data_IF_615916448002
#
_entry.id   IF_615916448002
#
_cell.length_a   1.000
_cell.length_b   1.000
_cell.length_c   1.000
_cell.angle_alpha   90.00
_cell.angle_beta   90.00
_cell.angle_gamma   90.00
#
_symmetry.space_group_name_H-M   'P 1'
#
loop_
_entity.id
_entity.type
_entity.pdbx_description
1 polymer ?
#
# COMPACT_ATOMS: atom_id res chain seq x y z
N UNK A 1 -29.22 11.90 41.41
CA UNK A 1 -29.44 13.21 42.23
C UNK A 1 -28.78 14.32 41.41
N UNK A 2 -29.45 15.27 41.53
CA UNK A 2 -29.67 16.28 40.73
C UNK A 2 -28.60 17.30 41.14
N UNK A 3 -27.97 17.40 39.90
CA UNK A 3 -26.71 18.60 40.26
C UNK A 3 -27.48 20.16 40.27
N UNK A 4 -26.42 20.91 41.29
CA UNK A 4 -27.37 22.42 41.16
C UNK A 4 -26.74 22.90 40.01
N UNK A 5 -28.40 23.93 40.04
CA UNK A 5 -27.97 24.77 38.15
C UNK A 5 -27.29 26.05 38.44
N UNK A 6 -26.52 26.21 39.65
CA UNK A 6 -25.66 27.76 40.34
C UNK A 6 -24.78 27.11 40.90
N UNK A 7 -23.32 27.14 41.04
CA UNK A 7 -22.39 27.47 42.14
C UNK A 7 -22.26 28.83 42.02
N UNK A 8 -22.63 28.93 43.65
CA UNK A 8 -21.76 30.14 43.77
C UNK A 8 -20.26 30.32 44.36
N UNK A 9 -19.64 31.48 43.98
CA UNK A 9 -18.39 31.18 44.85
C UNK A 9 -18.26 31.03 46.33
N UNK A 10 -17.08 30.66 46.70
CA UNK A 10 -17.03 30.48 48.16
C UNK A 10 -16.98 31.97 48.46
N UNK A 11 -17.69 31.54 49.81
CA UNK A 11 -17.87 33.25 50.63
C UNK A 11 -16.38 33.50 51.24
N UNK A 12 -16.26 34.40 50.45
CA UNK A 12 -14.97 35.33 51.74
C UNK A 12 -14.87 34.77 53.20
N UNK A 13 -15.54 34.64 53.43
CA UNK A 13 -15.75 34.01 55.41
C UNK A 13 -15.61 32.80 55.14
N UNK A 14 -15.54 31.91 54.40
CA UNK A 14 -15.50 30.27 54.39
C UNK A 14 -14.23 29.83 55.06
N UNK A 15 -13.91 29.04 56.22
CA UNK A 15 -12.90 28.46 56.93
C UNK A 15 -12.10 27.60 56.42
N UNK A 16 -13.15 27.05 54.81
CA UNK A 16 -12.22 26.56 54.02
C UNK A 16 -11.08 26.80 52.85
N UNK A 17 -11.69 28.77 52.91
CA UNK A 17 -10.66 29.05 51.67
C UNK A 17 -9.32 29.25 52.88
N UNK A 18 -8.38 28.43 51.99
CA UNK A 18 -7.19 28.51 52.35
C UNK A 18 -6.66 30.12 52.35
N UNK A 19 -6.48 30.53 53.46
CA UNK A 19 -5.73 31.45 53.77
C UNK A 19 -4.41 31.69 52.72
N UNK A 20 -3.80 32.35 51.55
CA UNK A 20 -2.85 32.77 51.02
C UNK A 20 -1.66 31.79 51.81
N UNK A 21 -0.99 31.04 51.44
CA UNK A 21 -0.13 30.20 52.05
C UNK A 21 1.49 31.20 52.24
N UNK A 22 1.41 32.12 53.51
CA UNK A 22 2.58 32.88 53.53
C UNK A 22 3.71 32.31 53.48
N UNK A 23 5.09 33.18 52.32
CA UNK A 23 6.42 33.16 52.25
C UNK A 23 6.93 33.91 52.62
N UNK A 24 7.97 33.47 53.85
CA UNK A 24 8.22 31.93 53.74
C UNK A 24 7.02 31.27 55.39
N UNK A 25 7.53 29.97 55.10
CA UNK A 25 6.86 28.94 56.11
C UNK A 25 7.30 29.02 57.04
N UNK A 26 5.88 28.95 58.06
CA UNK A 26 6.31 28.96 59.76
C UNK A 26 7.14 27.94 59.89
N UNK A 27 7.96 27.77 61.10
CA UNK A 27 9.04 27.06 61.46
C UNK A 27 7.88 25.72 61.77
N UNK A 28 8.50 24.16 62.25
CA UNK A 28 7.88 23.17 62.44
C UNK A 28 7.48 23.78 63.83
N UNK A 29 6.17 23.02 64.33
CA UNK A 29 5.88 23.79 65.94
C UNK A 29 5.91 22.46 67.40
N UNK A 30 7.08 21.52 66.71
CA UNK A 30 7.35 20.33 67.74
C UNK A 30 8.05 21.05 68.39
N UNK A 31 9.21 21.91 68.14
CA UNK A 31 10.08 22.38 69.22
C UNK A 31 9.47 23.10 70.32
N UNK A 32 8.30 23.85 69.80
CA UNK A 32 7.31 24.83 70.99
C UNK A 32 6.74 23.77 72.11
N UNK A 33 6.35 22.65 71.35
CA UNK A 33 5.38 21.89 71.94
C UNK A 33 5.64 21.58 73.36
N UNK A 34 6.93 21.00 73.98
CA UNK A 34 7.72 20.42 75.14
C UNK A 34 7.51 21.47 76.23
N UNK A 35 8.32 22.91 75.72
CA UNK A 35 8.43 24.02 76.72
C UNK A 35 6.82 24.43 76.98
N UNK A 36 5.62 24.39 76.15
CA UNK A 36 4.47 24.86 75.93
C UNK A 36 3.52 23.66 77.33
N UNK A 37 3.63 22.28 77.05
CA UNK A 37 3.30 21.39 78.07
C UNK A 37 3.91 21.74 79.38
N UNK A 38 4.94 21.49 79.60
CA UNK A 38 6.03 22.26 80.81
C UNK A 38 5.34 23.18 81.56
N UNK A 39 4.83 24.22 80.51
CA UNK A 39 4.42 25.81 81.26
C UNK A 39 2.77 25.49 81.84
N UNK A 40 1.79 24.45 80.82
CA UNK A 40 0.56 24.31 80.93
C UNK A 40 0.62 23.26 82.68
N UNK A 41 1.39 22.40 82.23
CA UNK A 41 1.66 21.00 83.54
C UNK A 41 1.67 21.96 84.91
N UNK A 42 2.31 22.73 84.97
CA UNK A 42 3.78 23.51 85.50
C UNK A 42 2.29 24.99 86.62
N UNK A 43 1.16 25.21 85.61
CA UNK A 43 0.05 26.18 85.87
C UNK A 43 -1.43 24.92 86.26
N UNK A 44 -1.16 24.22 86.23
CA UNK A 44 -2.63 22.74 86.64
C UNK A 44 -1.80 22.83 87.88
N UNK A 45 -0.64 22.45 88.07
CA UNK A 45 -0.23 21.59 89.91
C UNK A 45 0.02 23.02 90.63
N UNK A 46 0.04 24.10 90.12
CA UNK A 46 0.60 25.21 91.38
C UNK A 46 -0.69 25.51 91.85
N UNK A 47 -0.60 24.86 93.10
CA UNK A 47 -1.84 25.37 94.07
C UNK A 47 -1.91 26.30 94.95
N UNK A 48 -1.20 27.04 94.99
CA UNK A 48 -0.20 27.92 96.26
C UNK A 48 0.04 29.45 95.60
N UNK A 49 -0.92 30.58 96.29
CA UNK A 49 -0.63 31.75 96.08
C UNK A 49 0.76 32.89 95.84
N UNK A 50 2.04 32.41 95.90
CA UNK A 50 3.43 32.70 95.76
C UNK A 50 3.90 32.44 94.44
N UNK A 51 3.44 31.63 93.88
CA UNK A 51 4.58 31.44 92.73
C UNK A 51 4.02 32.40 90.96
N UNK A 52 5.08 32.86 91.00
CA UNK A 52 4.53 33.74 89.47
C UNK A 52 4.60 32.85 88.51
N UNK A 53 2.85 32.58 87.96
CA UNK A 53 2.48 31.64 87.20
C UNK A 53 2.19 32.47 85.95
N UNK A 54 2.45 32.41 85.05
CA UNK A 54 2.43 32.42 83.64
C UNK A 54 1.15 32.77 83.13
N UNK A 55 0.61 33.75 82.60
CA UNK A 55 -1.10 33.95 83.03
C UNK A 55 -1.85 33.40 82.21
N UNK A 56 -3.04 32.50 82.17
CA UNK A 56 -3.59 31.92 81.53
C UNK A 56 -4.09 31.92 80.28
N UNK A 57 -4.43 33.56 79.75
CA UNK A 57 -3.82 34.37 78.59
C UNK A 57 -2.98 34.14 77.59
N UNK A 58 -1.57 33.97 78.26
CA UNK A 58 -0.54 33.66 77.44
C UNK A 58 -0.31 32.21 76.94
N UNK A 59 -0.33 31.32 78.20
CA UNK A 59 -0.77 30.03 77.32
C UNK A 59 -1.73 29.54 76.09
N UNK A 60 -2.85 30.65 75.94
CA UNK A 60 -3.94 30.47 75.43
C UNK A 60 -3.63 31.11 73.75
N UNK A 61 -2.63 31.97 73.92
CA UNK A 61 -2.44 33.08 73.13
C UNK A 61 -1.05 31.82 72.06
N UNK A 62 -0.28 31.22 73.05
CA UNK A 62 0.86 30.54 72.60
C UNK A 62 0.44 29.07 71.76
N UNK A 63 -0.88 28.34 72.48
CA UNK A 63 -1.61 27.51 72.16
C UNK A 63 -2.27 27.76 70.28
N UNK A 64 -2.77 28.75 70.61
CA UNK A 64 -3.38 29.47 69.14
C UNK A 64 -2.66 29.86 68.54
N UNK A 65 -1.23 30.42 68.60
CA UNK A 65 0.22 30.60 67.58
C UNK A 65 0.67 29.06 67.08
N UNK A 66 0.53 28.40 67.76
CA UNK A 66 0.84 26.86 67.68
C UNK A 66 0.36 25.94 66.67
N UNK A 67 -1.41 26.15 66.58
CA UNK A 67 -2.18 25.65 65.84
C UNK A 67 -2.19 26.45 64.58
N UNK A 68 -2.20 27.66 64.40
CA UNK A 68 -2.25 28.28 63.50
C UNK A 68 -0.59 28.56 62.38
N UNK A 69 0.67 28.15 62.97
CA UNK A 69 1.65 27.03 62.13
C UNK A 69 1.51 25.94 61.78
N UNK A 70 0.38 25.02 62.33
CA UNK A 70 0.23 23.65 62.17
C UNK A 70 -0.84 23.62 60.53
N UNK A 71 -2.04 24.71 60.75
CA UNK A 71 -2.48 25.09 60.16
C UNK A 71 -1.73 25.06 58.43
N UNK A 72 -1.14 26.09 58.55
CA UNK A 72 -0.79 26.65 57.75
C UNK A 72 0.77 25.85 57.07
N UNK A 73 1.38 24.89 57.74
CA UNK A 73 2.23 23.60 57.08
C UNK A 73 1.31 22.65 56.32
N UNK A 74 0.40 22.31 57.29
CA UNK A 74 -0.70 21.13 56.63
C UNK A 74 -1.03 21.69 54.92
N UNK A 75 -1.39 23.01 55.10
CA UNK A 75 -2.36 23.57 54.06
C UNK A 75 -0.75 24.19 52.70
N UNK A 76 0.05 24.10 53.26
CA UNK A 76 1.21 24.01 52.31
C UNK A 76 1.36 22.83 51.65
N UNK A 77 1.70 22.04 52.77
CA UNK A 77 1.89 20.27 52.23
C UNK A 77 1.00 19.56 51.01
N UNK A 78 -0.64 20.26 51.61
CA UNK A 78 -1.37 19.94 50.71
C UNK A 78 -1.51 20.19 49.36
N UNK A 79 -1.05 21.90 49.25
CA UNK A 79 -0.76 22.28 48.03
C UNK A 79 0.08 22.20 47.67
N UNK A 80 1.27 21.66 47.86
CA UNK A 80 2.50 20.90 47.33
C UNK A 80 2.47 19.73 46.88
N UNK A 81 1.46 18.26 47.14
CA UNK A 81 0.97 17.46 47.19
C UNK A 81 0.27 17.75 45.92
N UNK A 82 -0.64 18.65 45.58
CA UNK A 82 -1.63 18.62 44.74
C UNK A 82 -0.74 19.23 43.49
N UNK A 83 0.13 20.30 43.37
CA UNK A 83 0.89 21.04 42.52
C UNK A 83 1.90 19.17 41.85
N UNK A 84 2.58 18.60 42.84
CA UNK A 84 3.34 17.23 42.55
C UNK A 84 2.25 16.15 41.81
N UNK A 85 1.13 16.34 42.06
CA UNK A 85 0.25 15.29 41.49
C UNK A 85 -0.49 16.13 40.09
N UNK A 86 -0.30 17.15 39.68
CA UNK A 86 -0.87 17.72 38.47
C UNK A 86 0.48 17.42 37.29
N UNK A 87 1.65 17.67 38.23
CA UNK A 87 2.74 17.21 37.29
C UNK A 87 3.02 16.11 36.92
N UNK A 88 2.93 15.36 38.02
CA UNK A 88 2.95 13.47 37.24
C UNK A 88 1.88 13.35 36.43
N UNK A 89 0.23 13.99 36.23
CA UNK A 89 -0.46 13.80 35.24
C UNK A 89 -0.06 14.11 33.90
N UNK A 90 0.71 15.52 33.99
CA UNK A 90 1.31 15.62 32.57
C UNK A 90 2.14 15.18 31.83
N UNK A 91 3.13 14.55 33.31
CA UNK A 91 4.18 13.51 32.35
C UNK A 91 3.79 12.64 31.96
N UNK A 92 2.58 11.69 32.91
CA UNK A 92 1.80 10.12 32.63
C UNK A 92 0.90 11.01 30.88
N UNK A 93 -0.09 12.03 30.57
CA UNK A 93 -0.38 12.06 29.70
C UNK A 93 0.93 12.09 28.51
N UNK A 94 1.83 12.64 28.39
CA UNK A 94 2.68 12.60 27.71
C UNK A 94 3.68 11.31 27.12
N UNK A 95 3.52 10.91 28.24
CA UNK A 95 4.12 9.20 28.11
C UNK A 95 2.91 8.58 27.39
N UNK A 96 1.72 8.51 27.70
CA UNK A 96 0.85 7.70 26.58
C UNK A 96 0.65 8.33 25.34
N UNK A 97 1.32 9.49 24.76
CA UNK A 97 1.34 10.36 23.86
C UNK A 97 2.54 9.24 23.09
N UNK A 98 3.67 9.46 23.90
CA UNK A 98 4.84 8.89 23.20
C UNK A 98 4.52 7.15 22.86
N UNK A 99 3.90 6.63 23.25
CA UNK A 99 3.56 5.09 23.65
C UNK A 99 2.48 4.84 22.36
N UNK A 100 1.28 5.63 22.08
CA UNK A 100 0.39 5.67 20.58
C UNK A 100 1.45 5.98 19.78
N UNK A 101 2.56 6.72 19.79
CA UNK A 101 3.01 7.20 18.62
C UNK A 101 4.43 5.93 18.42
N UNK A 102 5.05 5.35 19.15
CA UNK A 102 5.46 4.37 19.08
C UNK A 102 4.85 2.94 18.62
N UNK A 103 3.53 2.77 18.82
CA UNK A 103 2.73 1.26 18.59
C UNK A 103 2.59 1.83 16.96
N UNK A 104 2.34 2.94 16.64
CA UNK A 104 1.64 3.77 15.72
C UNK A 104 2.53 3.62 14.67
N UNK A 105 4.18 3.82 14.73
CA UNK A 105 5.25 3.58 14.29
C UNK A 105 5.25 1.94 13.75
N UNK A 106 5.58 0.89 14.61
CA UNK A 106 5.42 -0.38 14.60
C UNK A 106 4.32 -0.80 13.75
N UNK A 107 3.79 -0.53 14.01
CA UNK A 107 2.26 -0.60 13.09
C UNK A 107 2.28 -0.65 11.14
N UNK A 108 3.06 0.70 10.91
CA UNK A 108 3.34 0.90 9.91
C UNK A 108 4.20 0.34 9.96
N UNK A 109 5.83 -0.19 10.46
CA UNK A 109 6.79 -0.61 9.73
C UNK A 109 6.10 -2.29 9.45
N UNK A 110 5.49 -2.87 10.35
CA UNK A 110 4.86 -3.91 10.03
C UNK A 110 4.51 -3.94 8.01
N UNK A 111 3.26 -2.87 8.73
CA UNK A 111 2.54 -2.78 6.47
C UNK A 111 3.76 -2.59 5.65
N UNK A 112 4.65 -1.75 6.07
CA UNK A 112 5.77 -1.93 5.46
C UNK A 112 6.92 -3.10 5.14
N UNK A 113 6.64 -3.82 6.04
CA UNK A 113 7.71 -5.51 6.02
C UNK A 113 6.48 -6.15 5.03
N UNK A 114 5.50 -5.84 5.14
CA UNK A 114 4.55 -6.98 4.40
C UNK A 114 4.38 -6.51 2.74
N UNK A 115 5.27 -5.62 2.37
CA UNK A 115 4.85 -5.00 1.08
C UNK A 115 6.12 -6.20 0.09
N UNK A 116 4.87 -6.98 -0.69
CA UNK A 116 5.77 -8.09 -1.47
C UNK A 116 5.96 -7.65 -2.80
N UNK A 117 6.87 -7.20 -3.47
CA UNK A 117 7.19 -6.57 -4.75
C UNK A 117 6.08 -7.75 -5.80
N UNK A 118 5.46 -6.55 -6.51
CA UNK A 118 4.92 -7.52 -8.01
C UNK A 118 5.05 -8.14 -8.74
N UNK A 119 7.15 -8.17 -8.65
CA UNK A 119 7.85 -8.83 -9.50
C UNK A 119 7.96 -10.60 -9.57
N UNK A 120 7.85 -10.54 -7.93
CA UNK A 120 7.92 -11.95 -7.52
C UNK A 120 7.10 -12.59 -7.69
N UNK A 121 5.91 -12.59 -8.19
CA UNK A 121 4.80 -13.03 -8.73
C UNK A 121 5.09 -13.96 -10.22
N UNK A 122 6.12 -12.74 -10.73
CA UNK A 122 6.08 -12.72 -12.54
C UNK A 122 6.87 -14.07 -12.46
N UNK A 123 6.97 -14.34 -13.53
CA UNK A 123 7.67 -15.63 -14.08
C UNK A 123 9.03 -14.90 -14.79
N UNK A 124 10.00 -14.56 -14.29
CA UNK A 124 11.33 -13.77 -14.97
C UNK A 124 12.35 -15.03 -15.10
N UNK A 125 13.07 -15.02 -16.37
CA UNK A 125 13.88 -16.01 -16.62
C UNK A 125 15.15 -16.07 -15.17
N UNK A 126 15.52 -17.17 -15.34
CA UNK A 126 16.57 -17.26 -14.19
C UNK A 126 17.99 -16.30 -14.47
N UNK A 127 18.86 -16.06 -13.60
CA UNK A 127 19.63 -15.03 -13.31
C UNK A 127 20.85 -15.74 -14.13
N UNK A 128 21.09 -16.90 -14.52
CA UNK A 128 21.57 -17.26 -15.08
C UNK A 128 21.74 -17.64 -16.77
N UNK A 129 20.47 -17.73 -16.82
CA UNK A 129 19.30 -17.46 -18.53
C UNK A 129 19.91 -16.07 -18.77
N UNK A 130 19.64 -15.07 -17.87
CA UNK A 130 19.52 -13.54 -18.15
C UNK A 130 21.03 -12.90 -18.38
N UNK A 131 22.11 -13.91 -17.72
CA UNK A 131 23.47 -13.28 -17.94
C UNK A 131 23.48 -13.87 -19.09
N UNK A 132 22.93 -14.92 -19.80
CA UNK A 132 23.95 -15.72 -20.98
C UNK A 132 22.57 -14.82 -22.45
N UNK A 133 21.88 -14.37 -21.99
CA UNK A 133 21.34 -13.75 -23.20
C UNK A 133 20.90 -12.47 -23.20
N UNK A 134 21.54 -12.12 -22.07
CA UNK A 134 21.30 -10.41 -21.90
C UNK A 134 22.48 -10.08 -23.12
N UNK A 135 22.13 -8.81 -23.73
CA UNK A 135 23.43 -7.44 -24.86
C UNK A 135 24.87 -7.36 -23.49
N UNK A 136 26.00 -7.31 -24.26
CA UNK A 136 27.11 -6.90 -23.39
C UNK A 136 26.78 -5.54 -22.84
N UNK A 137 26.16 -4.96 -23.52
CA UNK A 137 26.24 -3.02 -23.21
C UNK A 137 24.99 -3.05 -21.94
N UNK A 138 24.40 -4.21 -21.57
CA UNK A 138 23.45 -4.27 -20.25
C UNK A 138 24.48 -4.66 -19.16
N UNK A 139 25.20 -5.43 -19.38
CA UNK A 139 25.88 -6.63 -18.39
C UNK A 139 27.09 -5.27 -18.28
N UNK A 140 27.59 -4.81 -18.90
CA UNK A 140 28.70 -3.79 -18.72
C UNK A 140 28.04 -2.40 -17.57
N UNK A 141 27.08 -2.27 -17.78
CA UNK A 141 26.06 -1.17 -17.10
C UNK A 141 26.06 -1.14 -15.71
N UNK A 142 26.16 -3.25 -15.24
CA UNK A 142 25.74 -3.06 -14.04
C UNK A 142 26.95 -2.64 -13.36
N UNK A 143 27.06 -2.46 -12.35
CA UNK A 143 27.40 -2.07 -11.09
C UNK A 143 28.61 -3.17 -10.60
N UNK A 144 29.62 -3.04 -9.75
CA UNK A 144 30.29 -4.45 -9.17
C UNK A 144 30.09 -5.20 -8.21
N UNK A 145 30.05 -6.45 -8.30
CA UNK A 145 29.08 -7.44 -7.91
C UNK A 145 28.91 -7.38 -6.07
N UNK A 146 30.22 -6.39 -5.72
CA UNK A 146 30.54 -6.49 -4.19
C UNK A 146 30.06 -4.72 -3.43
N UNK A 147 29.13 -4.35 -4.68
CA UNK A 147 28.49 -3.19 -4.32
C UNK A 147 27.17 -3.49 -3.66
N UNK A 148 26.66 -3.18 -2.94
CA UNK A 148 24.99 -3.13 -1.94
C UNK A 148 24.37 -2.92 -3.32
N UNK A 149 24.52 -2.06 -4.20
CA UNK A 149 23.28 -1.71 -5.10
C UNK A 149 23.18 -3.03 -5.93
N UNK A 150 24.06 -3.52 -6.03
CA UNK A 150 24.30 -4.78 -6.91
C UNK A 150 23.03 -5.76 -7.38
N UNK A 151 22.80 -6.14 -5.96
CA UNK A 151 21.60 -7.50 -6.46
C UNK A 151 19.73 -6.80 -6.91
N UNK A 152 19.90 -4.72 -6.41
CA UNK A 152 18.64 -4.12 -6.99
C UNK A 152 18.63 -3.56 -8.78
N UNK A 153 20.16 -3.09 -8.56
CA UNK A 153 20.04 -2.77 -10.13
C UNK A 153 20.34 -4.26 -11.52
N UNK A 154 20.74 -5.02 -10.76
CA UNK A 154 20.65 -6.39 -11.80
C UNK A 154 19.05 -6.82 -11.68
N UNK A 155 18.28 -6.71 -10.80
CA UNK A 155 16.39 -7.21 -10.83
C UNK A 155 16.04 -5.89 -11.79
N UNK A 156 16.45 -4.92 -11.72
CA UNK A 156 16.21 -3.64 -12.76
C UNK A 156 16.34 -4.41 -14.22
N UNK A 157 17.59 -4.18 -14.62
CA UNK A 157 18.18 -4.71 -15.60
C UNK A 157 17.50 -6.23 -15.98
N UNK A 158 17.10 -7.22 -15.03
CA UNK A 158 16.22 -7.89 -15.48
C UNK A 158 14.93 -8.00 -16.18
N UNK A 159 14.02 -7.09 -15.69
CA UNK A 159 12.54 -6.90 -15.74
C UNK A 159 12.56 -6.16 -17.15
N UNK A 160 13.63 -5.04 -17.32
CA UNK A 160 13.95 -3.70 -18.65
C UNK A 160 14.03 -5.47 -19.78
N UNK A 161 15.08 -6.14 -19.62
CA UNK A 161 15.20 -6.95 -20.54
C UNK A 161 13.89 -7.67 -21.05
N UNK A 162 13.12 -8.39 -20.00
CA UNK A 162 12.19 -9.26 -20.19
C UNK A 162 10.92 -8.37 -20.77
N UNK A 163 10.76 -7.11 -20.27
CA UNK A 163 10.13 -5.98 -20.96
C UNK A 163 10.06 -5.88 -22.74
N UNK A 164 11.56 -5.59 -23.13
CA UNK A 164 11.88 -5.37 -24.29
C UNK A 164 11.78 -6.48 -25.22
N UNK A 165 12.29 -8.00 -24.56
CA UNK A 165 11.42 -9.26 -25.29
C UNK A 165 10.28 -9.34 -25.55
N UNK A 166 9.33 -8.84 -24.50
CA UNK A 166 7.83 -8.89 -24.63
C UNK A 166 7.55 -8.35 -25.68
N UNK A 167 7.63 -6.57 -25.66
CA UNK A 167 7.49 -5.71 -26.70
C UNK A 167 7.58 -6.41 -28.19
N UNK A 168 9.24 -7.26 -28.55
CA UNK A 168 9.74 -7.53 -29.77
C UNK A 168 8.67 -8.64 -29.92
N UNK A 169 7.88 -9.65 -29.26
CA UNK A 169 7.43 -10.86 -29.17
C UNK A 169 5.90 -10.18 -29.96
N UNK A 170 5.41 -8.72 -29.00
CA UNK A 170 4.36 -8.41 -29.66
C UNK A 170 4.13 -7.58 -30.78
N UNK A 171 5.55 -6.79 -31.28
CA UNK A 171 5.55 -6.35 -32.63
C UNK A 171 5.85 -7.83 -33.69
N UNK A 172 5.87 -8.87 -33.00
CA UNK A 172 6.25 -9.98 -34.34
C UNK A 172 4.56 -10.60 -34.06
N UNK A 173 4.51 -10.65 -33.14
CA UNK A 173 3.07 -11.51 -33.67
C UNK A 173 1.70 -10.26 -34.28
N UNK A 174 2.03 -9.02 -33.92
CA UNK A 174 1.39 -8.12 -34.73
C UNK A 174 1.44 -7.90 -36.03
N UNK A 175 3.03 -8.07 -36.83
CA UNK A 175 3.36 -8.24 -37.98
C UNK A 175 2.73 -9.51 -38.82
N UNK A 176 2.59 -11.19 -37.70
CA UNK A 176 2.30 -12.13 -38.62
C UNK A 176 0.94 -11.78 -38.96
N UNK A 177 0.21 -11.57 -37.98
CA UNK A 177 -1.45 -11.35 -38.16
C UNK A 177 -1.72 -10.41 -39.11
N UNK A 178 -1.21 -9.19 -39.04
CA UNK A 178 -1.17 -8.66 -40.68
C UNK A 178 -1.01 -8.99 -41.70
N UNK A 179 0.35 -10.18 -41.94
CA UNK A 179 0.54 -10.48 -43.01
C UNK A 179 -0.38 -11.74 -42.98
N UNK A 180 -0.74 -12.44 -42.06
CA UNK A 180 -2.00 -13.86 -42.37
C UNK A 180 -3.35 -12.72 -43.06
N UNK A 181 -3.54 -11.98 -42.85
CA UNK A 181 -4.54 -11.22 -42.50
C UNK A 181 -4.89 -10.51 -44.78
N UNK A 182 -3.43 -10.28 -45.30
CA UNK A 182 -3.19 -9.92 -46.34
C UNK A 182 -3.52 -11.08 -47.30
N UNK A 183 -2.70 -12.21 -46.50
CA UNK A 183 -2.41 -13.45 -47.02
C UNK A 183 -4.47 -14.24 -47.43
N UNK A 184 -5.19 -13.87 -46.35
CA UNK A 184 -6.46 -14.26 -45.96
C UNK A 184 -7.26 -13.34 -47.52
N UNK A 185 -6.66 -12.40 -47.34
CA UNK A 185 -7.68 -11.63 -48.37
C UNK A 185 -7.51 -11.94 -49.81
N UNK A 186 -6.11 -12.00 -50.55
CA UNK A 186 -5.88 -12.36 -51.30
C UNK A 186 -6.10 -13.42 -51.82
N UNK A 187 -5.79 -14.83 -50.68
CA UNK A 187 -6.86 -16.29 -51.23
C UNK A 187 -7.88 -15.77 -51.30
N UNK A 188 -9.27 -15.38 -50.43
CA UNK A 188 -10.28 -14.76 -50.88
C UNK A 188 -10.51 -14.30 -52.26
N UNK A 189 -9.80 -13.62 -52.64
CA UNK A 189 -9.26 -12.84 -54.38
C UNK A 189 -9.33 -13.82 -55.30
N UNK A 190 -7.87 -14.58 -55.11
CA UNK A 190 -7.79 -15.68 -56.19
C UNK A 190 -8.75 -16.74 -56.17
N UNK A 191 -9.88 -17.24 -55.08
CA UNK A 191 -10.85 -17.84 -55.36
C UNK A 191 -11.63 -17.02 -56.05
N UNK A 192 -12.26 -16.08 -55.95
CA UNK A 192 -13.34 -15.72 -56.63
C UNK A 192 -13.00 -15.10 -58.03
N UNK A 193 -11.46 -14.62 -58.49
CA UNK A 193 -11.36 -14.93 -59.87
C UNK A 193 -10.95 -16.55 -60.68
N UNK A 194 -11.13 -16.96 -60.04
CA UNK A 194 -10.93 -18.71 -60.21
C UNK A 194 -12.15 -18.98 -60.31
N UNK A 195 -13.12 -19.03 -59.42
CA UNK A 195 -14.52 -19.14 -59.84
C UNK A 195 -15.22 -18.93 -60.78
N UNK A 196 -14.92 -17.56 -61.42
CA UNK A 196 -15.68 -16.72 -62.20
C UNK A 196 -14.58 -17.24 -63.92
N UNK A 197 -13.60 -18.06 -63.65
CA UNK A 197 -12.87 -18.47 -64.68
C UNK A 197 -13.05 -19.90 -65.06
N UNK A 198 -13.51 -20.69 -63.77
CA UNK A 198 -14.38 -21.72 -64.03
C UNK A 198 -16.24 -21.65 -64.77
N UNK A 199 -16.31 -20.72 -64.12
CA UNK A 199 -17.58 -20.26 -65.43
C UNK A 199 -17.62 -20.10 -66.66
N UNK A 200 -16.80 -19.07 -67.01
CA UNK A 200 -16.72 -19.10 -68.25
C UNK A 200 -15.58 -19.94 -69.45
N UNK A 201 -15.21 -20.80 -68.18
CA UNK A 201 -14.41 -22.25 -69.13
C UNK A 201 -15.75 -23.06 -69.86
N UNK A 202 -16.58 -22.98 -68.52
CA UNK A 202 -17.80 -24.01 -68.59
C UNK A 202 -19.07 -23.14 -69.56
N UNK A 203 -18.84 -21.56 -69.91
CA UNK A 203 -19.85 -21.60 -70.91
C UNK A 203 -18.82 -21.69 -72.35
N UNK A 204 -17.65 -21.39 -72.37
CA UNK A 204 -17.16 -21.76 -73.55
C UNK A 204 -17.14 -23.18 -74.17
N UNK A 205 -16.36 -24.25 -73.28
CA UNK A 205 -17.09 -25.46 -73.37
C UNK A 205 -18.78 -25.71 -73.96
N UNK A 206 -20.18 -25.18 -73.33
CA UNK A 206 -21.06 -25.11 -74.02
C UNK A 206 -20.93 -24.42 -75.52
N UNK A 207 -20.51 -23.52 -75.72
CA UNK A 207 -20.48 -22.64 -76.71
C UNK A 207 -19.48 -23.42 -77.73
N UNK A 208 -18.21 -24.23 -77.87
CA UNK A 208 -17.56 -24.90 -78.56
C UNK A 208 -18.82 -26.24 -78.67
N UNK A 209 -18.95 -27.06 -77.84
CA UNK A 209 -19.55 -28.08 -78.44
C UNK A 209 -20.71 -27.78 -79.11
N UNK A 210 -21.97 -26.24 -79.21
CA UNK A 210 -23.00 -25.97 -79.99
C UNK A 210 -22.31 -25.97 -81.24
N UNK A 211 -20.72 -25.17 -81.24
CA UNK A 211 -20.35 -24.87 -82.83
C UNK A 211 -20.17 -26.34 -83.49
N UNK A 212 -19.02 -26.93 -82.70
CA UNK A 212 -19.16 -28.22 -83.01
C UNK A 212 -20.03 -29.17 -83.85
N UNK A 213 -21.02 -29.33 -83.06
CA UNK A 213 -22.42 -29.61 -83.56
C UNK A 213 -22.97 -29.58 -84.73
N UNK A 214 -22.61 -28.00 -84.82
CA UNK A 214 -23.29 -27.09 -86.40
C UNK A 214 -22.09 -27.52 -87.09
N UNK A 215 -21.10 -27.75 -86.90
CA UNK A 215 -19.61 -27.56 -87.94
C UNK A 215 -20.29 -29.27 -88.74
N UNK A 216 -20.19 -30.15 -87.61
CA UNK A 216 -20.35 -31.33 -88.06
C UNK A 216 -22.00 -31.50 -88.64
N UNK A 217 -22.78 -30.73 -88.28
CA UNK A 217 -24.37 -30.89 -89.09
C UNK A 217 -24.08 -30.05 -90.21
N UNK A 218 -22.84 -29.57 -90.40
CA UNK A 218 -23.09 -28.75 -91.68
C UNK A 218 -21.85 -29.53 -92.27
N UNK A 219 -20.90 -30.43 -91.83
CA UNK A 219 -20.01 -31.41 -92.29
C UNK A 219 -20.72 -32.44 -93.23
N UNK A 220 -21.91 -32.81 -92.25
CA UNK A 220 -22.70 -33.90 -92.81
C UNK A 220 -24.14 -33.67 -93.38
N UNK A 221 -23.90 -32.54 -94.13
CA UNK A 221 -24.61 -31.72 -95.09
C UNK A 221 -24.05 -32.57 -96.91
N UNK A 222 -24.70 -32.89 -97.68
CA UNK A 222 -24.29 -33.71 -98.77
C UNK A 222 -23.93 -32.08 -99.94
N UNK A 223 -22.50 -31.60 -99.96
CA UNK A 223 -22.06 -31.20 -101.00
C UNK A 223 -21.39 -32.54 -102.19
N UNK A 224 -21.97 -32.54 -103.35
CA UNK A 224 -21.97 -33.18 -104.23
C UNK A 224 -21.22 -34.22 -104.53
N UNK A 225 -22.45 -35.87 -104.51
CA UNK A 225 -21.71 -37.16 -104.93
C UNK A 225 -20.42 -36.73 -106.03
N UNK A 226 -19.10 -36.81 -105.74
CA UNK A 226 -17.98 -37.18 -106.27
C UNK A 226 -17.38 -38.60 -105.73
N UNK A 227 -18.06 -39.55 -106.25
CA UNK A 227 -17.36 -40.90 -105.53
C UNK A 227 -15.85 -40.78 -105.78
N UNK A 228 -14.81 -41.27 -104.83
CA UNK A 228 -13.88 -42.16 -104.96
C UNK A 228 -13.74 -43.28 -103.47
N UNK A 229 -13.71 -44.05 -103.48
CA UNK A 229 -13.25 -45.12 -102.78
C UNK A 229 -11.84 -44.89 -102.41
N UNK A 230 -11.63 -45.12 -100.93
CA UNK A 230 -10.29 -46.09 -100.67
C UNK A 230 -10.13 -46.02 -98.97
N UNK A 231 -10.78 -46.88 -98.61
CA UNK A 231 -9.48 -47.91 -97.70
C UNK A 231 -8.83 -47.83 -96.00
N UNK A 232 -9.72 -48.16 -95.12
CA UNK A 232 -9.00 -47.85 -93.83
C UNK A 232 -7.57 -49.06 -94.15
N UNK A 233 -6.67 -48.56 -93.09
CA UNK A 233 -6.75 -49.17 -91.95
C UNK A 233 -6.49 -48.89 -90.58
N UNK A 234 -7.09 -49.36 -89.62
CA UNK A 234 -6.76 -49.66 -88.40
C UNK A 234 -4.63 -48.74 -88.00
N UNK A 235 -4.75 -48.25 -86.95
CA UNK A 235 -3.34 -48.57 -86.27
C UNK A 235 -3.95 -48.00 -84.43
N UNK A 236 -4.04 -48.99 -83.49
CA UNK A 236 -4.11 -48.82 -82.18
C UNK A 236 -2.42 -48.31 -81.89
N UNK A 237 -2.41 -47.58 -80.77
CA UNK A 237 -1.48 -47.04 -79.37
C UNK A 237 -1.84 -46.44 -78.36
N UNK A 238 -2.33 -47.07 -77.57
CA UNK A 238 -1.49 -46.98 -75.82
C UNK A 238 -1.12 -45.31 -75.85
N UNK A 239 -1.44 -44.93 -74.79
CA UNK A 239 -1.48 -45.32 -73.19
C UNK A 239 -0.40 -44.90 -72.52
N UNK A 240 -0.29 -43.62 -71.83
CA UNK A 240 0.40 -43.46 -71.70
C UNK A 240 -0.12 -42.54 -70.13
N UNK A 241 -0.38 -42.76 -68.95
CA UNK A 241 -0.47 -42.07 -67.53
C UNK A 241 0.17 -42.37 -67.43
N UNK A 242 1.18 -40.88 -66.68
CA UNK A 242 1.97 -40.27 -66.04
C UNK A 242 1.17 -39.55 -64.54
N UNK A 243 1.68 -40.60 -63.27
CA UNK A 243 1.06 -40.00 -61.80
C UNK A 243 1.73 -39.60 -61.83
N UNK A 244 1.28 -38.16 -61.25
CA UNK A 244 1.61 -37.04 -59.83
C UNK A 244 1.04 -36.92 -59.19
#
# INVERSE_FOLDING_TARGET
MVLPKTIHPPSPLDPLLLLPIPSPLPSSPQPDLDPLLHSITSHINSTSEEEETVPITVLTSAIRQSTRKSQILLNAARVNAAQARDELDGIDERLREVEYESTRVQDEMRKCSEYVPAYEEMDLPSIEEFLSSADESILNALPSKDSEDYENELMIARLEHELREIEKRENQVNQLTKERDTLIKTKKEIKMKFDAVDVHLGGFSRSANAVASKLKDVADLPSSKTQTQTQTPQIALEGEQIST
#
